data_IF_977927649232
#
_entry.id   IF_977927649232
#
_cell.length_a   1.000
_cell.length_b   1.000
_cell.length_c   1.000
_cell.angle_alpha   90.00
_cell.angle_beta   90.00
_cell.angle_gamma   90.00
#
_symmetry.space_group_name_H-M   'P 1'
#
loop_
_entity.id
_entity.type
_entity.pdbx_description
1 polymer ?
#
# COMPACT_ATOMS: atom_id res chain seq x y z
N UNK A 1 9.59 2.47 8.26
CA UNK A 1 8.84 2.28 9.53
C UNK A 1 7.32 2.25 8.42
N UNK A 2 5.99 1.36 8.48
CA UNK A 2 5.02 1.78 8.16
C UNK A 2 3.96 1.94 9.07
N UNK A 3 2.93 2.77 8.19
CA UNK A 3 1.22 3.61 8.69
C UNK A 3 0.24 2.63 8.10
N UNK A 4 -1.11 2.73 8.38
CA UNK A 4 -1.87 2.52 7.76
C UNK A 4 -3.31 3.37 8.27
N UNK A 5 -3.95 4.20 7.04
CA UNK A 5 -4.19 5.47 7.61
C UNK A 5 -5.96 5.14 6.95
N UNK A 6 -6.96 5.97 7.48
CA UNK A 6 -8.07 5.90 7.26
C UNK A 6 -8.12 7.12 6.02
N UNK A 7 -8.98 7.62 4.75
CA UNK A 7 -9.42 8.32 4.29
C UNK A 7 -9.60 10.07 5.12
N UNK A 8 -9.60 9.95 6.30
CA UNK A 8 -9.63 11.03 7.09
C UNK A 8 -8.20 11.78 7.30
N UNK A 9 -7.61 10.46 7.00
CA UNK A 9 -5.95 10.79 7.90
C UNK A 9 -6.17 10.31 9.21
N UNK A 10 -6.82 9.37 10.03
CA UNK A 10 -6.85 9.13 10.95
C UNK A 10 -5.95 7.56 10.61
N UNK A 11 -4.99 7.46 11.55
CA UNK A 11 -3.90 6.31 11.80
C UNK A 11 -4.59 4.88 12.35
N UNK A 12 -4.65 4.04 11.32
CA UNK A 12 -5.66 2.81 12.19
C UNK A 12 -4.66 1.64 12.57
N UNK A 13 -3.05 1.90 11.95
CA UNK A 13 -1.73 0.56 12.36
C UNK A 13 -0.50 1.26 11.96
N UNK A 14 0.16 1.24 12.77
CA UNK A 14 1.50 1.53 12.79
C UNK A 14 2.43 -0.01 12.90
N UNK A 15 3.11 -0.55 11.65
CA UNK A 15 4.41 -1.47 11.44
C UNK A 15 5.50 -0.99 12.08
N UNK A 16 6.52 -1.14 12.93
CA UNK A 16 8.01 -0.41 13.02
C UNK A 16 8.70 -1.59 12.93
N UNK A 17 9.42 -1.58 12.07
CA UNK A 17 10.22 -3.01 11.13
C UNK A 17 11.94 -2.07 11.50
N UNK A 18 12.53 -3.25 11.95
CA UNK A 18 14.12 -3.24 11.91
C UNK A 18 14.72 -3.17 10.44
N UNK A 19 16.12 -2.10 10.28
CA UNK A 19 15.83 -0.94 8.90
C UNK A 19 16.16 -2.60 7.75
N UNK A 20 15.62 -3.39 7.60
CA UNK A 20 16.10 -4.30 6.51
C UNK A 20 14.53 -5.20 6.32
N UNK A 21 13.92 -4.94 6.49
CA UNK A 21 12.31 -5.54 6.53
C UNK A 21 11.83 -4.69 4.93
N UNK A 22 11.47 -6.19 4.24
CA UNK A 22 10.68 -6.05 3.15
C UNK A 22 9.31 -5.03 3.01
N UNK A 23 8.99 -4.47 2.95
CA UNK A 23 8.21 -3.22 2.79
C UNK A 23 7.12 -4.13 2.01
N UNK A 24 7.11 -4.84 1.35
CA UNK A 24 5.66 -5.61 0.66
C UNK A 24 4.69 -6.58 1.81
N UNK A 25 5.90 -7.47 2.17
CA UNK A 25 5.62 -8.36 3.11
C UNK A 25 5.06 -7.90 4.47
N UNK A 26 5.78 -6.73 4.98
CA UNK A 26 5.36 -5.74 6.39
C UNK A 26 3.41 -5.10 5.77
N UNK A 27 3.62 -4.55 4.64
CA UNK A 27 1.91 -4.63 4.36
C UNK A 27 0.88 -5.43 4.64
N UNK A 28 1.13 -6.88 3.30
CA UNK A 28 0.02 -7.03 3.21
C UNK A 28 -0.07 -7.98 4.98
N UNK A 29 0.91 -7.93 5.89
CA UNK A 29 0.56 -8.79 7.61
C UNK A 29 -0.73 -7.22 8.03
N UNK A 30 -0.49 -5.95 7.76
CA UNK A 30 -0.58 -5.05 8.11
C UNK A 30 -2.48 -4.88 7.36
N UNK A 31 -2.35 -5.38 6.56
CA UNK A 31 -3.60 -5.72 5.27
C UNK A 31 -4.20 -6.47 6.23
N UNK A 32 -3.95 -7.81 6.89
CA UNK A 32 -4.87 -8.90 6.98
C UNK A 32 -5.63 -8.31 8.00
N UNK A 33 -4.95 -7.37 9.36
CA UNK A 33 -5.48 -7.23 10.42
C UNK A 33 -6.66 -5.58 10.77
N UNK A 34 -6.66 -5.44 9.14
CA UNK A 34 -8.30 -4.15 9.13
C UNK A 34 -9.19 -4.74 8.14
N UNK A 35 -10.16 -4.43 8.46
CA UNK A 35 -11.47 -4.30 7.85
C UNK A 35 -11.30 -4.46 5.71
N UNK A 36 -11.37 -5.14 5.58
CA UNK A 36 -11.66 -4.95 3.88
C UNK A 36 -11.65 -4.13 3.47
N UNK A 37 -10.96 -2.72 2.75
CA UNK A 37 -11.77 -1.65 2.28
C UNK A 37 -12.37 -2.32 0.98
N UNK A 38 -12.80 -1.08 -0.01
CA UNK A 38 -13.16 -1.01 -1.11
C UNK A 38 -12.00 -0.86 -2.13
N UNK A 39 -10.99 0.34 -1.92
CA UNK A 39 -9.63 0.10 -2.84
C UNK A 39 -8.75 0.61 -1.81
N UNK A 40 -7.49 0.14 -1.96
CA UNK A 40 -6.23 0.74 -1.09
C UNK A 40 -5.16 1.86 -2.27
N UNK A 41 -4.74 2.75 -1.39
CA UNK A 41 -3.65 3.53 -1.67
C UNK A 41 -2.02 3.25 -1.37
N UNK A 42 -1.33 3.01 -2.12
CA UNK A 42 -0.05 2.70 -1.53
C UNK A 42 1.24 3.64 -2.35
N UNK A 43 1.72 3.38 -1.86
CA UNK A 43 3.47 3.98 -2.25
C UNK A 43 3.72 3.26 -3.36
N UNK A 44 4.68 3.51 -4.45
CA UNK A 44 5.27 3.05 -5.37
C UNK A 44 6.15 1.80 -4.64
N UNK A 45 7.04 1.99 -3.68
CA UNK A 45 7.83 0.95 -2.96
C UNK A 45 6.98 -0.47 -2.59
N UNK A 46 5.54 0.05 -2.66
CA UNK A 46 4.43 -1.43 -2.08
C UNK A 46 4.42 -1.99 -3.46
N UNK A 47 4.58 -1.88 -4.51
CA UNK A 47 4.38 -2.35 -6.13
C UNK A 47 5.20 -3.37 -6.62
N UNK A 48 4.27 -4.79 -5.73
CA UNK A 48 4.49 -6.30 -5.78
C UNK A 48 3.21 -6.68 -6.69
N UNK A 49 3.38 -7.64 -7.60
CA UNK A 49 2.69 -8.78 -7.64
C UNK A 49 1.46 -9.61 -6.58
N UNK A 50 2.43 -9.81 -5.82
CA UNK A 50 1.94 -10.36 -4.43
C UNK A 50 1.18 -9.71 -3.70
N UNK A 51 0.88 -8.59 -3.55
CA UNK A 51 0.61 -7.45 -2.73
C UNK A 51 -0.97 -7.42 -3.94
N UNK A 52 -0.56 -6.91 -4.89
CA UNK A 52 -1.83 -6.30 -5.90
C UNK A 52 -2.95 -8.14 -5.79
N UNK A 53 -2.18 -9.32 -5.76
CA UNK A 53 -3.19 -10.01 -5.95
C UNK A 53 -3.87 -10.55 -4.56
N UNK A 54 -3.42 -10.72 -3.84
CA UNK A 54 -3.76 -10.89 -2.26
C UNK A 54 -4.64 -9.25 -2.05
N UNK A 55 -4.79 -8.10 -2.42
CA UNK A 55 -5.80 -7.24 -2.31
C UNK A 55 -6.76 -7.75 -4.08
N UNK A 56 -6.85 -8.74 -4.60
CA UNK A 56 -7.82 -8.64 -5.36
C UNK A 56 -8.63 -9.90 -5.29
N UNK A 57 -7.87 -10.94 -4.24
CA UNK A 57 -8.46 -12.25 -3.71
C UNK A 57 -9.56 -11.42 -2.70
N UNK A 58 -8.88 -10.47 -2.09
CA UNK A 58 -9.33 -9.56 -0.79
C UNK A 58 -10.74 -8.59 -1.39
N UNK A 59 -10.44 -8.69 -2.65
CA UNK A 59 -11.73 -7.84 -3.59
C UNK A 59 -11.53 -6.51 -2.99
N UNK A 60 -10.21 -5.83 -3.03
CA UNK A 60 -9.70 -4.54 -2.93
C UNK A 60 -9.32 -3.90 -3.85
N UNK A 61 -9.15 -3.21 -4.10
CA UNK A 61 -8.64 -3.05 -5.71
C UNK A 61 -7.70 -1.77 -5.12
N UNK A 62 -6.25 -2.44 -5.39
CA UNK A 62 -4.88 -1.85 -5.38
C UNK A 62 -5.03 -0.75 -6.39
N UNK A 63 -4.58 0.57 -5.56
CA UNK A 63 -4.19 2.02 -6.52
C UNK A 63 -3.02 2.51 -5.96
N UNK A 64 -1.78 1.43 -6.82
CA UNK A 64 -0.52 1.31 -6.31
C UNK A 64 -0.18 2.00 -7.82
N UNK A 65 1.03 2.69 -7.46
CA UNK A 65 1.72 3.57 -8.89
C UNK A 65 2.78 2.73 -9.37
N UNK A 66 2.53 1.87 -9.81
CA UNK A 66 3.59 1.11 -10.89
C UNK A 66 5.89 1.56 -10.90
N UNK A 67 6.01 0.43 -10.07
CA UNK A 67 7.94 0.78 -10.57
C UNK A 67 8.40 1.14 -11.90
N UNK A 68 9.08 1.81 -11.93
CA UNK A 68 9.87 2.20 -13.10
C UNK A 68 10.68 1.18 -14.06
N UNK A 69 10.94 0.17 -13.18
CA UNK A 69 11.84 -0.87 -13.79
C UNK A 69 10.89 -2.21 -13.89
N UNK A 70 9.43 -1.95 -14.24
CA UNK A 70 8.58 -2.94 -14.02
C UNK A 70 8.74 -3.45 -15.37
N UNK A 71 8.36 -4.59 -15.85
CA UNK A 71 8.41 -5.19 -17.52
C UNK A 71 6.94 -4.83 -18.27
N UNK A 72 6.11 -5.14 -16.81
CA UNK A 72 4.26 -5.49 -17.24
C UNK A 72 3.57 -4.38 -16.75
N UNK A 73 3.58 -3.19 -16.62
CA UNK A 73 2.40 -2.62 -15.73
C UNK A 73 1.36 -2.54 -15.89
N UNK A 74 0.72 -2.24 -14.30
CA UNK A 74 -0.56 -2.74 -14.01
C UNK A 74 -1.58 -1.66 -14.74
N UNK A 75 -2.88 -1.46 -14.90
CA UNK A 75 -3.64 -0.32 -14.93
C UNK A 75 -3.80 0.47 -13.54
N UNK A 76 -3.07 1.83 -13.72
CA UNK A 76 -2.95 2.79 -12.84
C UNK A 76 -3.32 4.07 -13.79
N UNK A 77 -4.38 4.25 -13.08
CA UNK A 77 -4.75 5.69 -13.15
C UNK A 77 -4.67 7.13 -12.19
N UNK A 78 -3.77 7.56 -12.49
CA UNK A 78 -3.31 9.07 -11.12
C UNK A 78 -4.36 9.12 -10.84
N UNK A 79 -5.66 9.57 -11.53
CA UNK A 79 -7.24 10.10 -11.05
C UNK A 79 -7.54 9.81 -9.98
N UNK A 80 -7.29 8.62 -9.53
CA UNK A 80 -7.72 7.91 -8.45
C UNK A 80 -6.78 7.81 -7.12
N UNK A 81 -5.31 8.58 -7.28
CA UNK A 81 -4.82 9.14 -5.91
C UNK A 81 -5.30 10.46 -5.21
N UNK A 82 -6.46 11.05 -6.01
CA UNK A 82 -6.83 12.33 -5.76
C UNK A 82 -7.95 11.77 -5.23
N UNK A 83 -8.69 10.65 -5.45
CA UNK A 83 -9.90 10.38 -4.48
C UNK A 83 -9.61 9.84 -3.59
N UNK A 84 -10.15 10.49 -2.36
CA UNK A 84 -9.95 10.00 -0.63
C UNK A 84 -10.05 8.70 -0.74
N UNK A 85 -9.65 7.47 -1.22
CA UNK A 85 -9.36 6.07 -0.92
C UNK A 85 -9.35 6.02 0.22
N UNK A 86 -10.35 5.10 0.73
CA UNK A 86 -10.92 4.72 2.13
C UNK A 86 -9.44 3.63 3.25
N UNK A 87 -8.50 3.66 2.38
CA UNK A 87 -7.24 3.29 3.26
C UNK A 87 -5.98 3.23 2.33
N UNK A 88 -5.17 4.15 3.29
CA UNK A 88 -3.51 4.62 2.50
C UNK A 88 -2.51 3.57 3.64
N UNK A 89 -1.98 3.41 2.97
CA UNK A 89 -0.56 2.44 3.23
C UNK A 89 0.34 3.57 2.64
N UNK A 90 1.42 3.97 4.01
CA UNK A 90 2.66 5.40 3.65
C UNK A 90 3.61 4.50 4.38
N UNK A 91 4.85 4.52 3.66
CA UNK A 91 6.27 4.04 3.89
C UNK A 91 6.36 5.52 4.51
N UNK A 92 7.52 5.49 5.62
CA UNK A 92 8.23 6.27 6.32
C UNK A 92 9.45 5.87 6.25
N UNK A 93 10.05 5.17 5.28
CA UNK A 93 11.28 5.03 4.60
C UNK A 93 12.00 5.89 3.89
N UNK A 94 11.70 7.09 3.57
CA UNK A 94 12.13 8.23 2.53
C UNK A 94 13.08 8.90 3.27
N UNK A 95 13.19 8.70 4.09
CA UNK A 95 14.59 9.48 4.78
C UNK A 95 15.83 9.20 6.05
N UNK A 96 16.42 8.28 5.67
CA UNK A 96 17.26 7.47 6.39
C UNK A 96 18.61 7.43 5.25
N UNK A 97 19.13 8.39 4.61
CA UNK A 97 20.69 8.96 4.20
C UNK A 97 20.90 10.32 3.61
#
# INVERSE_FOLDING_TARGET
MHALADAKGRLIAILLTGGEAHDCLIAERLIRRVKRPKRMLGDKAYDSAELREELDERGTKPVIPNRSNRNQPYGFSKRFSLLRAPLCLADANIWAM
#
